data_IF_864769218875
#
_entry.id   IF_864769218875
#
_cell.length_a   1.000
_cell.length_b   1.000
_cell.length_c   1.000
_cell.angle_alpha   90.00
_cell.angle_beta   90.00
_cell.angle_gamma   90.00
#
_symmetry.space_group_name_H-M   'P 1'
#
loop_
_entity.id
_entity.type
_entity.pdbx_description
1 polymer ?
#
# COMPACT_ATOMS: atom_id res chain seq x y z
N UNK A 1 -10.75 -14.54 -17.35
CA UNK A 1 -9.94 -15.90 -17.53
C UNK A 1 -9.47 -16.52 -15.79
N UNK A 2 -9.57 -17.22 -14.88
CA UNK A 2 -9.24 -17.46 -13.70
C UNK A 2 -8.05 -18.11 -13.94
N UNK A 3 -6.74 -17.84 -14.19
CA UNK A 3 -5.54 -18.14 -13.97
C UNK A 3 -5.38 -18.65 -12.54
N UNK A 4 -5.86 -19.72 -12.36
CA UNK A 4 -5.43 -20.58 -11.08
C UNK A 4 -3.81 -20.40 -11.15
N UNK A 5 -2.91 -19.85 -10.51
CA UNK A 5 -1.37 -19.80 -10.21
C UNK A 5 -1.33 -21.58 -9.95
N UNK A 6 -0.62 -21.93 -10.72
CA UNK A 6 -0.11 -23.33 -10.37
C UNK A 6 0.81 -23.55 -9.27
N UNK A 7 0.94 -24.47 -8.15
CA UNK A 7 1.55 -25.15 -7.47
C UNK A 7 3.17 -24.69 -7.44
N UNK A 8 3.43 -24.74 -8.86
CA UNK A 8 4.56 -24.63 -9.45
C UNK A 8 5.43 -23.25 -9.27
N UNK A 9 4.36 -22.71 -9.98
CA UNK A 9 4.43 -21.13 -10.23
C UNK A 9 4.46 -20.16 -8.86
N UNK A 10 3.66 -20.52 -7.76
CA UNK A 10 3.70 -20.75 -6.08
C UNK A 10 5.05 -21.04 -5.35
N UNK A 11 5.67 -22.03 -5.65
CA UNK A 11 7.23 -22.22 -5.64
C UNK A 11 7.99 -21.32 -5.86
N UNK A 12 8.46 -20.77 -7.56
CA UNK A 12 8.98 -20.33 -7.98
C UNK A 12 8.84 -18.62 -6.98
N UNK A 13 7.97 -18.29 -7.47
CA UNK A 13 7.47 -17.19 -6.42
C UNK A 13 8.35 -17.02 -5.21
N UNK A 14 8.54 -18.27 -4.17
CA UNK A 14 8.68 -18.04 -3.14
C UNK A 14 10.24 -18.35 -2.81
N UNK A 15 10.90 -18.58 -4.49
CA UNK A 15 12.35 -18.67 -4.39
C UNK A 15 12.82 -17.21 -4.70
N UNK A 16 11.91 -16.25 -5.07
CA UNK A 16 12.67 -15.34 -5.76
C UNK A 16 11.64 -14.00 -5.27
N UNK A 17 11.95 -13.96 -3.83
CA UNK A 17 11.17 -12.71 -3.24
C UNK A 17 11.47 -11.12 -3.72
N UNK A 18 12.54 -10.78 -4.41
CA UNK A 18 12.72 -9.67 -5.06
C UNK A 18 12.06 -9.27 -5.83
N UNK A 19 12.04 -10.06 -6.71
CA UNK A 19 11.47 -10.67 -8.03
C UNK A 19 9.93 -10.48 -8.22
N UNK A 20 9.08 -11.39 -7.06
CA UNK A 20 7.81 -10.68 -6.93
C UNK A 20 7.89 -8.87 -6.31
N UNK A 21 8.57 -8.40 -5.96
CA UNK A 21 8.53 -7.27 -5.20
C UNK A 21 8.44 -6.21 -6.35
N UNK A 22 9.32 -6.66 -7.61
CA UNK A 22 9.44 -6.00 -8.64
C UNK A 22 8.03 -5.70 -9.30
N UNK A 23 7.94 -6.82 -9.62
CA UNK A 23 6.89 -7.04 -10.55
C UNK A 23 5.49 -6.94 -9.52
N UNK A 24 5.23 -6.64 -8.11
CA UNK A 24 4.30 -5.79 -7.61
C UNK A 24 4.12 -4.67 -7.48
N UNK A 25 5.44 -3.63 -7.44
CA UNK A 25 5.67 -2.29 -7.80
C UNK A 25 5.07 -2.18 -9.33
N UNK A 26 5.53 -3.22 -10.50
CA UNK A 26 4.78 -2.77 -11.84
C UNK A 26 3.18 -2.65 -11.63
N UNK A 27 2.47 -3.58 -10.97
CA UNK A 27 1.48 -3.87 -10.81
C UNK A 27 0.89 -2.74 -10.31
N UNK A 28 1.45 -2.31 -9.27
CA UNK A 28 0.83 -0.88 -8.30
C UNK A 28 1.13 0.16 -9.16
N UNK A 29 1.74 0.29 -10.44
CA UNK A 29 1.76 1.78 -11.16
C UNK A 29 0.75 1.38 -12.09
N UNK A 30 0.55 0.32 -12.42
CA UNK A 30 -0.57 0.01 -13.65
C UNK A 30 -2.29 -0.04 -12.98
N UNK A 31 -2.64 -0.32 -11.77
CA UNK A 31 -3.73 -0.05 -10.82
C UNK A 31 -3.36 1.33 -10.59
N UNK A 32 -3.03 2.32 -10.52
CA UNK A 32 -3.24 3.80 -10.07
C UNK A 32 -3.42 4.79 -11.67
N UNK A 33 -2.82 3.48 -13.00
CA UNK A 33 -3.38 4.37 -14.34
C UNK A 33 -4.82 3.87 -14.35
N UNK A 34 -5.80 2.88 -13.39
CA UNK A 34 -6.84 2.91 -14.04
C UNK A 34 -7.94 4.17 -13.38
N UNK A 35 -8.69 4.07 -14.41
CA UNK A 35 -9.55 5.62 -14.57
C UNK A 35 -10.24 6.11 -13.19
N UNK A 36 -10.23 5.18 -12.33
CA UNK A 36 -11.34 5.03 -10.93
C UNK A 36 -10.05 5.48 -9.67
N UNK A 37 -8.63 5.47 -9.81
CA UNK A 37 -8.23 5.18 -8.78
C UNK A 37 -7.35 6.73 -8.57
N UNK A 38 -6.47 6.86 -9.91
CA UNK A 38 -5.46 8.33 -10.06
C UNK A 38 -4.81 8.69 -8.04
N UNK A 39 -4.13 8.00 -7.29
CA UNK A 39 -3.74 8.25 -6.34
C UNK A 39 -2.82 9.59 -6.68
N UNK A 40 -2.72 10.27 -5.51
CA UNK A 40 -1.57 11.42 -5.24
C UNK A 40 -0.28 10.74 -4.91
N UNK A 41 0.97 11.69 -5.33
CA UNK A 41 1.78 10.62 -4.84
C UNK A 41 1.97 10.60 -3.53
N UNK A 42 1.22 11.20 -2.63
CA UNK A 42 1.36 10.70 -1.05
C UNK A 42 0.41 9.47 -0.59
N UNK A 43 -0.55 9.52 -1.93
CA UNK A 43 -1.37 8.38 -1.66
C UNK A 43 -1.01 7.00 -1.80
N UNK A 44 0.06 7.29 -3.22
CA UNK A 44 0.91 6.31 -4.11
C UNK A 44 1.99 5.69 -3.32
N UNK A 45 2.34 6.59 -2.08
CA UNK A 45 3.47 6.23 -1.02
C UNK A 45 2.92 5.30 0.07
N UNK A 46 1.75 5.65 0.40
CA UNK A 46 1.20 5.05 1.23
C UNK A 46 0.80 3.82 1.07
N UNK A 47 0.15 3.52 -0.69
CA UNK A 47 -0.80 2.87 -1.36
C UNK A 47 0.35 1.46 -1.33
N UNK A 48 2.01 1.89 -1.66
CA UNK A 48 2.93 0.80 -2.22
C UNK A 48 3.85 0.44 -0.48
N UNK A 49 3.64 0.69 0.23
CA UNK A 49 3.98 0.71 1.86
C UNK A 49 2.67 -0.53 2.27
N UNK A 50 1.90 0.00 2.02
CA UNK A 50 0.67 -1.64 2.54
C UNK A 50 0.97 -2.52 1.37
N UNK A 51 0.73 -2.16 -0.03
CA UNK A 51 0.45 -3.45 -0.78
C UNK A 51 1.47 -4.16 -1.06
N UNK A 52 3.05 -3.63 -1.34
CA UNK A 52 3.96 -4.86 -1.55
C UNK A 52 3.84 -5.64 -0.09
N UNK A 53 3.97 -5.08 1.37
CA UNK A 53 3.86 -6.38 2.23
C UNK A 53 2.78 -7.26 2.23
N UNK A 54 1.27 -6.77 2.20
CA UNK A 54 0.33 -7.52 1.76
C UNK A 54 0.63 -8.67 0.43
N UNK A 55 1.16 -8.18 -0.72
CA UNK A 55 1.16 -9.56 -1.88
C UNK A 55 2.23 -10.57 -1.20
N UNK A 56 2.86 -9.94 -0.38
CA UNK A 56 4.21 -11.16 -0.29
C UNK A 56 3.57 -11.89 0.91
N UNK A 57 2.97 -11.32 1.79
CA UNK A 57 2.22 -11.99 2.64
C UNK A 57 1.49 -13.41 2.28
N UNK A 58 0.31 -12.82 1.72
CA UNK A 58 -0.79 -13.14 1.01
C UNK A 58 0.12 -14.63 0.09
N UNK A 59 0.66 -14.42 -0.80
CA UNK A 59 1.93 -15.23 -1.25
C UNK A 59 2.68 -16.63 -0.25
N UNK A 60 1.73 -16.65 1.28
CA UNK A 60 2.82 -17.19 1.72
C UNK A 60 4.19 -16.95 2.61
N UNK A 61 4.77 -15.75 2.15
CA UNK A 61 5.75 -15.41 3.16
C UNK A 61 5.78 -15.20 4.45
N UNK A 62 6.58 -15.63 5.40
CA UNK A 62 6.76 -15.05 6.65
C UNK A 62 6.55 -13.84 6.96
N UNK A 63 5.87 -13.74 8.10
CA UNK A 63 5.47 -12.05 8.32
C UNK A 63 7.16 -11.93 8.75
N UNK A 64 7.81 -12.29 9.73
CA UNK A 64 8.97 -11.79 10.17
C UNK A 64 9.97 -11.20 8.95
N UNK A 65 9.97 -12.37 7.94
CA UNK A 65 10.86 -12.01 6.48
C UNK A 65 10.39 -10.71 6.06
N UNK A 66 8.82 -10.74 5.85
CA UNK A 66 8.48 -9.99 5.14
C UNK A 66 8.39 -8.50 5.94
N UNK A 67 8.24 -8.27 7.29
CA UNK A 67 9.09 -7.54 8.11
C UNK A 67 10.39 -6.72 7.24
N UNK A 68 11.21 -7.77 7.17
CA UNK A 68 12.95 -7.81 7.69
C UNK A 68 13.04 -6.75 6.21
N UNK A 69 11.93 -7.49 5.47
CA UNK A 69 12.61 -6.55 3.85
C UNK A 69 12.00 -5.30 3.66
N UNK A 70 11.03 -4.84 4.39
CA UNK A 70 10.38 -3.75 4.58
C UNK A 70 11.27 -2.95 5.48
N UNK A 71 12.08 -3.46 6.81
CA UNK A 71 12.78 -2.55 7.38
C UNK A 71 14.03 -2.07 6.85
N UNK A 72 14.35 -3.32 6.29
CA UNK A 72 15.86 -3.54 5.40
C UNK A 72 16.02 -1.98 4.78
N UNK A 73 15.19 -2.05 3.48
CA UNK A 73 14.62 -0.78 2.92
C UNK A 73 14.69 0.24 3.66
N UNK A 74 13.83 0.35 4.60
CA UNK A 74 13.68 1.97 5.48
C UNK A 74 14.81 2.07 6.31
N UNK A 75 15.40 1.36 6.68
CA UNK A 75 16.80 1.73 7.29
C UNK A 75 18.02 2.24 6.24
N UNK A 76 18.09 1.63 4.86
CA UNK A 76 18.90 2.11 3.80
C UNK A 76 18.30 3.59 3.63
N UNK A 77 16.94 3.98 3.76
CA UNK A 77 16.28 5.60 3.27
C UNK A 77 16.54 6.20 4.09
N UNK A 78 16.68 5.74 5.22
CA UNK A 78 17.31 6.53 6.71
C UNK A 78 18.65 7.17 6.35
N UNK A 79 19.38 6.05 6.11
CA UNK A 79 21.13 6.52 5.93
C UNK A 79 21.09 7.42 4.69
N UNK A 80 19.93 7.79 3.73
CA UNK A 80 20.23 8.66 2.59
C UNK A 80 19.28 9.64 2.88
N UNK A 81 19.14 9.76 4.43
CA UNK A 81 18.62 11.21 4.67
C UNK A 81 17.40 11.49 4.60
N UNK A 82 16.18 10.05 4.97
CA UNK A 82 14.78 10.45 5.42
C UNK A 82 15.07 10.84 6.40
N UNK A 83 13.45 11.31 7.41
CA UNK A 83 13.57 11.44 8.61
C UNK A 83 12.87 10.61 9.10
N UNK A 84 13.17 10.51 10.61
CA UNK A 84 12.31 9.21 11.51
C UNK A 84 11.60 9.28 11.40
N UNK A 85 10.41 10.35 11.50
CA UNK A 85 8.66 10.16 11.09
C UNK A 85 8.60 9.92 9.85
N UNK A 86 9.05 9.76 8.88
CA UNK A 86 8.63 9.37 7.69
C UNK A 86 8.84 8.02 7.33
N UNK A 87 9.63 7.15 8.23
CA UNK A 87 10.48 5.88 8.68
C UNK A 87 9.60 5.25 9.12
N UNK A 88 8.95 5.93 10.34
CA UNK A 88 7.91 5.26 11.19
C UNK A 88 6.65 5.16 10.54
N UNK A 89 6.36 5.93 9.46
CA UNK A 89 4.96 6.11 9.00
C UNK A 89 5.13 5.01 8.12
N UNK A 90 5.98 4.55 7.48
CA UNK A 90 6.48 3.77 6.39
C UNK A 90 6.25 2.07 7.08
N UNK A 91 6.91 1.68 8.38
CA UNK A 91 7.19 1.06 8.78
C UNK A 91 5.29 0.14 9.20
N UNK A 92 4.42 1.19 9.97
CA UNK A 92 3.61 1.19 10.29
C UNK A 92 2.52 0.49 8.88
N UNK A 93 2.65 1.34 8.16
CA UNK A 93 2.14 0.94 7.08
C UNK A 93 2.28 -0.49 6.35
N UNK A 94 3.79 -0.96 6.43
CA UNK A 94 4.43 -2.32 6.29
C UNK A 94 3.97 -3.28 6.99
N UNK A 95 3.43 -3.16 8.36
CA UNK A 95 2.48 -3.53 9.08
C UNK A 95 0.55 -3.99 8.73
N UNK A 96 -0.03 -3.27 8.63
CA UNK A 96 -1.06 -2.82 7.94
C UNK A 96 -1.06 -3.83 6.60
N UNK A 97 0.24 -3.57 6.20
CA UNK A 97 0.12 -4.71 4.45
C UNK A 97 0.01 -6.23 5.27
N UNK A 98 1.19 -6.39 5.99
CA UNK A 98 1.25 -7.77 6.31
C UNK A 98 0.33 -8.49 7.16
N UNK A 99 -0.94 -7.58 7.74
CA UNK A 99 -1.93 -7.71 8.35
C UNK A 99 -2.76 -8.39 7.59
N UNK A 100 -3.00 -7.58 6.29
CA UNK A 100 -4.62 -7.61 5.41
C UNK A 100 -3.61 -9.09 4.55
N UNK A 101 -2.26 -8.91 4.28
CA UNK A 101 -1.89 -10.85 3.85
C UNK A 101 -2.31 -11.54 4.41
N UNK A 102 -2.21 -11.54 5.58
CA UNK A 102 -2.11 -12.73 6.71
C UNK A 102 -3.56 -13.24 6.76
N UNK A 103 -4.64 -12.31 6.56
CA UNK A 103 -5.61 -12.69 6.93
C UNK A 103 -6.61 -12.95 5.46
N UNK A 104 -5.67 -12.53 4.82
CA UNK A 104 -6.60 -12.80 2.79
C UNK A 104 -5.28 -13.40 1.99
N UNK A 105 -4.86 -14.67 2.67
CA UNK A 105 -3.79 -15.62 2.17
C UNK A 105 -4.40 -16.23 0.65
N UNK A 106 -3.59 -16.29 -0.48
CA UNK A 106 -3.82 -16.40 -1.58
C UNK A 106 -4.88 -15.69 -2.44
N UNK A 107 -4.39 -14.65 -2.21
CA UNK A 107 -5.66 -13.84 -2.56
C UNK A 107 -4.79 -13.06 -3.86
N UNK A 108 -5.60 -12.67 -5.27
CA UNK A 108 -5.32 -12.29 -6.55
C UNK A 108 -4.79 -10.78 -5.90
N UNK A 109 -3.79 -10.41 -6.38
CA UNK A 109 -3.24 -8.71 -6.23
C UNK A 109 -4.55 -7.67 -6.83
N UNK A 110 -5.57 -7.88 -7.73
CA UNK A 110 -6.63 -7.02 -7.44
C UNK A 110 -7.12 -6.83 -6.58
N UNK A 111 -7.68 -7.99 -5.73
CA UNK A 111 -8.32 -8.08 -4.86
C UNK A 111 -7.68 -7.49 -3.74
N UNK A 112 -6.87 -7.54 -3.70
CA UNK A 112 -6.01 -6.74 -1.95
C UNK A 112 -5.98 -5.65 -2.71
N UNK A 113 -5.41 -5.10 -3.25
CA UNK A 113 -5.17 -3.78 -3.90
C UNK A 113 -6.86 -2.72 -3.95
N UNK A 114 -8.18 -3.41 -4.37
CA UNK A 114 -9.35 -2.85 -4.42
C UNK A 114 -9.42 -2.63 -2.58
N UNK A 115 -9.56 -3.87 -2.27
CA UNK A 115 -9.41 -3.85 -0.45
C UNK A 115 -8.74 -2.84 -0.03
N UNK A 116 -7.67 -2.93 -0.11
CA UNK A 116 -6.57 -1.27 0.33
C UNK A 116 -6.50 -0.28 -0.04
N UNK A 117 -7.22 0.27 -1.25
CA UNK A 117 -7.35 1.64 -1.89
C UNK A 117 -8.56 1.63 -0.95
N UNK A 118 -10.30 0.88 -0.77
CA UNK A 118 -11.49 1.37 -0.47
C UNK A 118 -11.04 1.70 0.90
N UNK A 119 -9.54 0.90 1.96
CA UNK A 119 -10.35 0.49 3.30
C UNK A 119 -9.50 2.10 3.93
N UNK A 120 -8.10 2.06 2.90
CA UNK A 120 -6.76 2.88 3.57
C UNK A 120 -6.61 3.67 2.75
N UNK A 121 -7.22 4.32 1.47
CA UNK A 121 -6.99 5.48 0.68
C UNK A 121 -8.47 6.47 0.97
N UNK A 122 -9.14 5.66 0.14
CA UNK A 122 -10.73 6.54 0.25
C UNK A 122 -10.98 7.21 1.77
N UNK A 123 -10.64 6.40 2.57
CA UNK A 123 -11.67 7.24 3.71
C UNK A 123 -10.42 8.76 4.40
N UNK A 124 -9.39 8.56 4.16
CA UNK A 124 -8.69 9.70 3.88
C UNK A 124 -9.03 10.82 3.46
N UNK A 125 -9.60 10.18 1.54
CA UNK A 125 -9.81 11.54 0.94
C UNK A 125 -11.22 12.40 1.09
N UNK A 126 -12.30 11.23 1.68
CA UNK A 126 -13.37 11.46 2.32
C UNK A 126 -13.08 12.91 3.34
N UNK A 127 -12.28 12.31 4.61
CA UNK A 127 -11.97 13.71 5.09
C UNK A 127 -11.04 14.16 5.07
N UNK A 128 -10.45 14.38 4.02
CA UNK A 128 -9.60 15.77 3.42
C UNK A 128 -10.79 17.07 2.58
N UNK A 129 -11.41 16.14 1.81
CA UNK A 129 -12.97 16.97 1.34
C UNK A 129 -13.70 17.83 2.35
N UNK A 130 -13.93 16.64 3.52
CA UNK A 130 -15.09 17.32 4.49
C UNK A 130 -14.12 18.50 5.33
N UNK A 131 -13.01 18.37 5.98
CA UNK A 131 -12.07 19.65 6.28
C UNK A 131 -12.29 20.49 5.54
N UNK A 132 -11.81 20.61 4.35
CA UNK A 132 -12.17 21.86 3.04
C UNK A 132 -13.45 22.18 3.08
N UNK A 133 -14.48 21.55 2.94
CA UNK A 133 -16.30 22.04 3.11
C UNK A 133 -16.33 22.83 4.42
N UNK A 134 -15.51 22.53 5.58
CA UNK A 134 -15.76 23.23 6.87
C UNK A 134 -15.37 24.23 6.77
N UNK A 135 -13.89 24.51 6.50
CA UNK A 135 -12.99 25.49 6.28
C UNK A 135 -13.72 26.27 5.43
N UNK A 136 -14.22 26.39 4.20
CA UNK A 136 -14.91 27.47 3.05
C UNK A 136 -16.34 27.97 3.73
N UNK A 137 -17.01 27.02 4.63
CA UNK A 137 -18.03 27.67 5.26
C UNK A 137 -18.03 28.70 6.34
N UNK A 138 -16.91 28.54 7.13
CA UNK A 138 -16.02 29.08 8.09
C UNK A 138 -16.03 30.52 7.24
N UNK A 139 -14.82 30.86 6.14
CA UNK A 139 -14.63 31.79 5.35
C UNK A 139 -15.89 32.29 5.09
N UNK A 140 -16.51 31.94 4.66
CA UNK A 140 -18.14 32.75 4.13
C UNK A 140 -19.00 33.37 5.32
N UNK A 141 -18.97 32.87 6.90
CA UNK A 141 -19.48 33.24 7.52
C UNK A 141 -18.90 34.51 8.24
N UNK A 142 -17.44 34.69 7.90
CA UNK A 142 -16.35 36.02 8.49
C UNK A 142 -16.66 37.02 7.47
N UNK A 143 -16.67 36.90 6.06
CA UNK A 143 -17.09 37.65 5.04
C UNK A 143 -18.60 38.69 5.26
N UNK A 144 -19.36 38.12 6.04
CA UNK A 144 -20.85 38.55 6.35
C UNK A 144 -20.72 39.44 7.24
N UNK A 145 -19.87 39.65 7.82
CA UNK A 145 -20.20 40.89 9.55
C UNK A 145 -19.34 42.20 9.06
#
# INVERSE_FOLDING_TARGET
MNNKETGMEKFIKQLNPLGLYNTTLDDIKRYNRADTVNMSEQEMNRFRHIAGPAVLRSNYYPAGFTRFLGWSKELKDLFQGRGLEDTKYDLRNNDIGINIGSKYPNTSNKKLYDYIFKNHIEPQRLSKFQQKMMENKRGDENDKK
#
